data_IF_508116215018
#
_entry.id   IF_508116215018
#
_cell.length_a   1.000
_cell.length_b   1.000
_cell.length_c   1.000
_cell.angle_alpha   90.00
_cell.angle_beta   90.00
_cell.angle_gamma   90.00
#
_symmetry.space_group_name_H-M   'P 1'
#
loop_
_entity.id
_entity.type
_entity.pdbx_description
1 polymer ?
#
# COMPACT_ATOMS: atom_id res chain seq x y z
N UNK A 1 35.17 16.56 37.77
CA UNK A 1 34.93 15.03 37.17
C UNK A 1 33.92 15.14 37.20
N UNK A 2 33.50 14.70 35.46
CA UNK A 2 31.94 15.42 34.85
C UNK A 2 31.21 13.99 35.14
N UNK A 3 29.85 14.20 35.58
CA UNK A 3 28.81 13.66 35.29
C UNK A 3 28.12 14.08 34.82
N UNK A 4 27.26 13.99 33.27
CA UNK A 4 26.35 14.56 32.28
C UNK A 4 24.93 13.99 33.27
N UNK A 5 24.30 14.60 33.44
CA UNK A 5 22.40 13.94 33.31
C UNK A 5 22.21 14.16 32.15
N UNK A 6 22.59 13.14 31.02
CA UNK A 6 22.16 12.94 29.88
C UNK A 6 20.33 12.78 30.16
N UNK A 7 20.03 13.55 28.97
CA UNK A 7 18.44 13.38 29.23
C UNK A 7 18.07 11.79 29.05
N UNK A 8 16.93 11.76 29.95
CA UNK A 8 16.43 10.00 29.86
C UNK A 8 16.10 9.78 28.40
N UNK A 9 16.88 8.83 27.73
CA UNK A 9 16.44 8.41 26.42
C UNK A 9 14.72 7.66 26.16
N UNK A 10 14.17 8.64 26.19
CA UNK A 10 12.52 7.90 26.15
C UNK A 10 12.19 7.99 24.49
N UNK A 11 13.38 7.99 23.73
CA UNK A 11 13.15 7.75 22.05
C UNK A 11 13.28 6.29 21.97
N UNK A 12 12.76 5.05 22.54
CA UNK A 12 12.24 3.67 22.03
C UNK A 12 11.10 3.94 21.33
N UNK A 13 10.96 4.47 20.04
CA UNK A 13 10.46 4.71 19.21
C UNK A 13 10.33 2.69 18.73
N UNK A 14 8.77 2.33 19.23
CA UNK A 14 8.51 1.24 19.58
C UNK A 14 8.16 0.48 18.39
N UNK A 15 8.94 0.04 16.95
CA UNK A 15 8.57 -0.25 15.96
C UNK A 15 8.26 -1.87 15.91
N UNK A 16 6.92 -2.48 15.37
CA UNK A 16 6.70 -3.28 15.66
C UNK A 16 6.65 -3.82 14.26
N UNK A 17 7.34 -5.54 14.13
CA UNK A 17 7.06 -5.47 12.49
C UNK A 17 5.61 -5.90 11.90
N UNK A 18 5.36 -5.68 10.64
CA UNK A 18 3.96 -5.58 9.74
C UNK A 18 3.33 -7.10 10.43
N UNK A 19 4.08 -8.15 10.35
CA UNK A 19 3.17 -9.42 10.44
C UNK A 19 2.24 -9.31 11.77
N UNK A 20 2.96 -8.56 12.61
CA UNK A 20 1.89 -8.21 14.09
C UNK A 20 0.65 -7.89 14.22
N UNK A 21 0.94 -6.31 12.97
CA UNK A 21 -0.25 -5.62 12.67
C UNK A 21 -1.18 -6.13 12.02
N UNK A 22 -0.49 -7.28 10.54
CA UNK A 22 -1.37 -7.95 9.96
C UNK A 22 -2.35 -9.25 10.65
N UNK A 23 -1.54 -9.48 11.52
CA UNK A 23 -2.39 -10.64 12.89
C UNK A 23 -3.20 -9.77 13.37
N UNK A 24 -3.20 -8.60 14.03
CA UNK A 24 -4.53 -7.48 14.67
C UNK A 24 -5.16 -7.31 13.93
N UNK A 25 -4.71 -6.90 12.44
CA UNK A 25 -6.06 -5.91 11.55
C UNK A 25 -6.33 -7.40 10.53
N UNK A 26 -7.12 -8.41 10.33
CA UNK A 26 -7.13 -9.47 9.19
C UNK A 26 -7.95 -8.47 8.10
N UNK A 27 -8.68 -7.46 8.35
CA UNK A 27 -9.04 -6.35 7.59
C UNK A 27 -8.50 -5.96 6.43
N UNK A 28 -6.79 -5.86 6.90
CA UNK A 28 -5.76 -5.13 6.37
C UNK A 28 -4.70 -6.26 5.46
N UNK A 29 -4.73 -7.70 6.11
CA UNK A 29 -4.45 -8.76 5.72
C UNK A 29 -4.77 -9.12 4.43
N UNK A 30 -6.27 -9.31 4.22
CA UNK A 30 -6.95 -9.73 2.96
C UNK A 30 -6.98 -8.86 1.60
N UNK A 31 -6.45 -7.41 2.15
CA UNK A 31 -5.72 -6.46 1.16
C UNK A 31 -5.37 -6.90 0.13
N UNK A 32 -5.42 -7.14 -1.41
CA UNK A 32 -4.34 -7.55 -2.53
C UNK A 32 -3.28 -6.48 -2.57
N UNK A 33 -3.47 -5.29 -1.73
CA UNK A 33 -1.88 -4.61 -1.51
C UNK A 33 -1.60 -4.25 -0.92
N UNK A 34 -1.63 -5.37 0.27
CA UNK A 34 -0.60 -5.69 1.83
C UNK A 34 0.43 -5.75 1.60
N UNK A 35 1.46 -5.99 0.91
CA UNK A 35 2.44 -5.56 0.71
C UNK A 35 3.34 -3.65 0.25
N UNK A 36 2.51 -3.18 -0.71
CA UNK A 36 2.28 -2.21 -1.15
C UNK A 36 2.30 -1.41 0.09
N UNK A 37 0.82 -1.44 0.53
CA UNK A 37 0.98 -0.56 1.96
C UNK A 37 1.69 -0.88 3.21
N UNK A 38 2.63 -2.03 3.24
CA UNK A 38 3.59 -1.87 4.29
C UNK A 38 5.21 -0.87 3.78
N UNK A 39 5.15 -1.45 2.42
CA UNK A 39 6.03 -0.55 2.11
C UNK A 39 6.17 1.12 1.76
N UNK A 40 4.84 1.25 1.58
CA UNK A 40 4.60 2.88 1.46
C UNK A 40 4.11 3.63 2.63
N UNK A 41 3.88 2.87 3.62
CA UNK A 41 3.91 3.59 5.14
C UNK A 41 4.88 3.46 5.93
N UNK A 42 5.28 2.72 5.62
CA UNK A 42 6.74 2.49 6.31
C UNK A 42 7.54 3.30 6.22
N UNK A 43 8.11 4.69 7.15
CA UNK A 43 8.80 5.50 7.32
C UNK A 43 10.59 5.21 7.12
N UNK A 44 10.92 3.73 7.18
CA UNK A 44 12.13 3.16 7.15
C UNK A 44 12.43 2.02 6.49
N UNK A 45 11.12 1.79 5.47
CA UNK A 45 10.85 0.38 5.03
C UNK A 45 11.94 -0.67 5.74
N UNK A 46 11.86 -1.37 7.08
CA UNK A 46 12.48 -2.10 7.45
C UNK A 46 12.07 -3.17 7.59
N UNK A 47 10.61 -3.35 6.67
CA UNK A 47 9.64 -4.10 7.76
C UNK A 47 8.92 -4.24 9.21
N UNK A 48 8.93 -2.92 9.67
CA UNK A 48 8.40 -2.74 10.74
C UNK A 48 8.01 -1.57 10.64
N UNK A 49 6.85 -0.91 11.67
CA UNK A 49 6.06 -0.28 11.95
C UNK A 49 6.04 0.32 12.99
N UNK A 50 5.76 1.96 12.84
CA UNK A 50 6.11 2.34 14.28
C UNK A 50 4.42 3.04 14.77
N UNK A 51 4.09 3.56 15.71
CA UNK A 51 2.57 4.48 16.23
C UNK A 51 2.42 5.34 14.80
N UNK A 52 3.28 6.45 14.48
CA UNK A 52 3.13 7.08 13.61
C UNK A 52 3.00 6.73 12.39
N UNK A 53 3.44 5.63 11.51
CA UNK A 53 3.58 4.78 10.46
C UNK A 53 1.62 4.39 10.11
N UNK A 54 1.36 3.87 11.61
CA UNK A 54 0.06 2.71 11.95
C UNK A 54 -0.90 3.88 11.66
N UNK A 55 -0.85 5.06 12.02
CA UNK A 55 -1.87 6.46 12.41
C UNK A 55 -2.18 7.05 10.96
N UNK A 56 -0.78 6.94 10.10
CA UNK A 56 -0.84 7.15 8.95
C UNK A 56 -1.47 6.86 7.90
N UNK A 57 -1.50 5.42 8.24
CA UNK A 57 -2.30 4.19 7.54
C UNK A 57 -3.93 3.79 7.52
N UNK A 58 -4.05 4.05 9.22
CA UNK A 58 -5.65 4.49 9.16
C UNK A 58 -6.21 5.50 9.04
N UNK A 59 -5.55 6.63 8.89
CA UNK A 59 -5.71 7.61 8.55
C UNK A 59 -5.92 8.00 7.54
N UNK A 60 -5.56 7.00 5.78
CA UNK A 60 -5.44 7.23 5.15
C UNK A 60 -6.77 6.25 4.31
N UNK A 61 -7.04 5.37 5.16
CA UNK A 61 -8.19 4.12 4.77
C UNK A 61 -9.33 4.61 5.88
N UNK A 62 -9.52 6.10 6.59
CA UNK A 62 -10.59 6.41 7.46
C UNK A 62 -12.14 7.03 6.37
N UNK A 63 -12.76 6.57 6.77
CA UNK A 63 -13.90 7.47 5.69
C UNK A 63 -13.87 8.73 6.27
N UNK A 64 -13.60 9.65 6.67
CA UNK A 64 -13.50 10.77 7.08
C UNK A 64 -11.80 11.84 6.27
N UNK A 65 -11.37 10.48 5.35
CA UNK A 65 -10.24 11.24 5.01
C UNK A 65 -10.75 11.95 3.81
N UNK A 66 -10.62 13.35 3.71
CA UNK A 66 -10.14 13.91 2.39
C UNK A 66 -9.80 13.34 1.15
N UNK A 67 -10.68 13.57 -0.22
CA UNK A 67 -10.09 12.35 -1.41
C UNK A 67 -9.16 12.81 -1.93
N UNK A 68 -8.33 14.32 -1.87
CA UNK A 68 -7.28 14.51 -2.24
C UNK A 68 -6.03 13.56 -1.58
N UNK A 69 -6.41 13.66 -0.20
CA UNK A 69 -5.72 13.19 0.64
C UNK A 69 -5.41 11.21 0.47
N UNK A 70 -6.28 11.10 0.34
CA UNK A 70 -6.73 9.62 -0.08
C UNK A 70 -6.38 9.39 -1.25
N UNK A 71 -6.54 10.39 -2.32
CA UNK A 71 -6.04 10.08 -3.79
C UNK A 71 -4.37 10.25 -4.23
N UNK A 72 -3.55 10.84 -3.09
CA UNK A 72 -2.11 11.28 -2.89
C UNK A 72 -1.76 9.78 -2.24
N UNK A 73 -2.35 9.14 -1.56
CA UNK A 73 -2.14 7.55 -1.07
C UNK A 73 -2.07 6.54 -2.08
N UNK A 74 -3.05 6.51 -2.38
CA UNK A 74 -3.60 5.21 -3.53
C UNK A 74 -3.07 5.60 -4.61
N UNK A 75 -2.32 6.85 -5.06
CA UNK A 75 -1.34 7.10 -6.16
C UNK A 75 0.40 5.98 -5.46
N UNK A 76 0.34 6.62 -4.47
CA UNK A 76 1.59 6.27 -3.48
C UNK A 76 1.64 4.62 -3.39
N UNK A 77 0.53 3.77 -3.56
CA UNK A 77 0.22 2.64 -3.57
C UNK A 77 0.26 1.80 -4.82
N UNK A 78 -0.26 2.68 -5.82
CA UNK A 78 -0.63 1.82 -7.37
C UNK A 78 0.80 2.30 -8.08
N UNK A 79 1.86 3.09 -7.59
CA UNK A 79 2.80 3.43 -8.23
C UNK A 79 4.07 2.22 -7.72
N UNK A 80 3.94 0.89 -8.77
CA UNK A 80 5.02 0.06 -8.43
C UNK A 80 6.48 -0.14 -8.32
N UNK A 81 6.52 0.75 -9.43
CA UNK A 81 7.94 0.95 -10.05
C UNK A 81 8.72 2.14 -9.65
N UNK A 82 7.64 3.07 -8.52
CA UNK A 82 8.23 4.45 -8.02
C UNK A 82 8.75 5.59 -9.16
N UNK A 83 8.40 5.55 -9.81
CA UNK A 83 8.67 6.60 -11.31
C UNK A 83 7.87 7.60 -10.96
N UNK A 84 6.68 7.44 -9.91
CA UNK A 84 6.02 9.25 -9.79
C UNK A 84 5.18 9.42 -10.68
N UNK A 85 4.56 8.20 -11.43
CA UNK A 85 3.84 8.07 -12.66
C UNK A 85 2.86 6.81 -12.35
N UNK A 86 1.75 6.64 -12.93
CA UNK A 86 1.49 6.06 -12.96
C UNK A 86 1.17 5.19 -14.98
N UNK A 87 2.39 4.35 -14.94
CA UNK A 87 2.44 3.45 -15.92
C UNK A 87 1.58 2.23 -16.72
N UNK A 88 1.61 2.19 -17.93
CA UNK A 88 1.02 1.06 -18.38
C UNK A 88 0.88 -0.25 -17.26
N UNK A 89 2.53 -0.59 -17.42
CA UNK A 89 2.60 -1.58 -16.60
C UNK A 89 1.81 -2.11 -14.63
N UNK A 90 2.25 -0.21 -14.33
CA UNK A 90 1.16 -0.28 -12.91
C UNK A 90 -0.06 -0.60 -13.17
N UNK A 91 -0.37 -0.06 -14.22
CA UNK A 91 -1.87 -0.60 -14.46
C UNK A 91 -2.41 -1.99 -14.59
N UNK A 92 -1.24 -2.43 -15.83
CA UNK A 92 -1.45 -4.09 -15.53
C UNK A 92 -1.08 -5.24 -13.93
N UNK A 93 -0.23 -4.46 -13.34
CA UNK A 93 0.08 -5.28 -12.20
C UNK A 93 -1.74 -4.71 -11.23
N UNK A 94 -1.62 -3.78 -11.19
CA UNK A 94 -2.94 -3.24 -10.32
C UNK A 94 -4.12 -3.89 -10.77
N UNK A 95 -4.32 -4.01 -12.26
CA UNK A 95 -5.74 -5.05 -12.86
C UNK A 95 -5.46 -6.81 -11.95
N UNK A 96 -4.30 -6.97 -12.26
CA UNK A 96 -3.75 -8.92 -12.11
C UNK A 96 -4.03 -8.64 -10.74
N UNK A 97 -3.65 -7.96 -9.68
CA UNK A 97 -3.98 -7.72 -8.42
C UNK A 97 -5.46 -7.55 -7.93
N UNK A 98 -5.91 -6.84 -8.25
CA UNK A 98 -7.19 -6.61 -8.22
C UNK A 98 -8.03 -7.81 -8.57
N UNK A 99 -7.67 -8.43 -9.65
CA UNK A 99 -8.45 -9.56 -10.00
C UNK A 99 -8.14 -10.86 -9.52
N UNK A 100 -7.06 -10.52 -8.94
CA UNK A 100 -6.35 -11.93 -7.93
C UNK A 100 -5.29 -13.13 -9.46
N UNK A 101 -5.85 -12.61 -9.94
CA UNK A 101 -5.66 -13.80 -11.45
C UNK A 101 -6.39 -14.51 -12.10
N UNK A 102 -7.83 -13.80 -11.01
CA UNK A 102 -9.09 -14.63 -11.18
C UNK A 102 -10.29 -13.38 -11.36
N UNK A 103 -10.19 -13.50 -12.69
CA UNK A 103 -11.36 -12.94 -13.40
C UNK A 103 -11.58 -13.67 -14.43
N UNK A 104 -12.48 -14.74 -13.45
CA UNK A 104 -12.96 -16.05 -13.79
C UNK A 104 -14.35 -15.69 -14.67
N UNK A 105 -14.38 -15.18 -16.02
CA UNK A 105 -15.71 -15.72 -16.36
C UNK A 105 -16.58 -16.56 -16.29
N UNK A 106 -17.97 -16.26 -15.97
CA UNK A 106 -18.72 -17.38 -15.94
C UNK A 106 -18.25 -18.70 -16.43
N UNK A 107 -17.48 -19.33 -17.56
CA UNK A 107 -16.42 -19.86 -18.40
C UNK A 107 -15.48 -20.82 -17.51
N UNK A 108 -14.75 -19.75 -16.46
CA UNK A 108 -13.68 -20.67 -15.93
C UNK A 108 -12.21 -20.16 -16.19
N UNK A 109 -12.33 -19.18 -17.42
CA UNK A 109 -10.96 -18.52 -18.58
C UNK A 109 -10.62 -17.04 -17.28
N UNK A 110 -9.39 -16.82 -17.66
CA UNK A 110 -8.37 -15.98 -17.09
C UNK A 110 -8.78 -14.61 -18.46
N UNK A 111 -8.98 -13.79 -18.00
CA UNK A 111 -8.10 -12.25 -19.30
C UNK A 111 -6.94 -12.54 -19.54
N UNK A 112 -7.56 -12.35 -21.31
CA UNK A 112 -6.51 -12.69 -21.97
C UNK A 112 -5.83 -11.22 -21.94
N UNK A 113 -4.50 -11.38 -22.12
CA UNK A 113 -3.63 -9.82 -22.80
C UNK A 113 -4.26 -9.00 -23.49
N UNK A 114 -4.92 -9.19 -24.52
CA UNK A 114 -6.08 -8.35 -25.18
C UNK A 114 -6.72 -7.39 -24.23
N UNK A 115 -7.43 -8.56 -23.19
CA UNK A 115 -8.81 -7.69 -22.59
C UNK A 115 -7.97 -7.03 -21.56
N UNK A 116 -6.47 -7.14 -21.35
CA UNK A 116 -6.05 -6.14 -20.47
C UNK A 116 -5.68 -4.67 -20.63
N UNK A 117 -4.95 -4.86 -22.21
CA UNK A 117 -4.57 -4.07 -22.93
C UNK A 117 -6.41 -3.45 -23.88
N UNK A 118 -7.06 -3.77 -23.52
CA UNK A 118 -8.19 -3.33 -24.01
C UNK A 118 -8.80 -2.44 -22.73
N UNK A 119 -8.47 -2.58 -21.76
CA UNK A 119 -9.21 -1.89 -20.66
C UNK A 119 -8.00 -0.68 -20.60
N UNK A 120 -6.80 -0.70 -20.16
CA UNK A 120 -5.88 -0.12 -20.07
C UNK A 120 -5.88 1.23 -21.23
N UNK A 121 -6.44 0.98 -22.64
CA UNK A 121 -6.60 1.66 -23.42
C UNK A 121 -7.60 3.04 -23.56
N UNK A 122 -9.07 2.26 -22.76
CA UNK A 122 -10.24 2.71 -22.28
C UNK A 122 -9.67 3.66 -21.30
N UNK A 123 -9.01 3.41 -20.22
CA UNK A 123 -8.86 4.64 -19.47
C UNK A 123 -7.80 5.41 -19.50
N UNK A 124 -6.65 5.27 -20.46
CA UNK A 124 -5.73 6.28 -20.81
C UNK A 124 -6.19 7.15 -22.00
N UNK A 125 -7.30 6.72 -22.66
CA UNK A 125 -7.80 8.00 -23.94
C UNK A 125 -9.39 8.41 -23.20
N UNK A 126 -9.16 8.11 -21.79
CA UNK A 126 -10.71 9.08 -20.72
C UNK A 126 -10.46 10.34 -20.49
#
# INVERSE_FOLDING_TARGET
MQHLVGEDEFTVVQRVPWESVLDAFPEIRANPFVDRLCEVFSSKKDNCVSFEDMLDLFSALAPSCPVECKAKWAFRIFDFNDSNALETEDLHELIDRLTNGKVIREDGKYLSETEKQHIIDIVSNS
#
